data_IF_091110164007
#
_entry.id   IF_091110164007
#
_cell.length_a   1.000
_cell.length_b   1.000
_cell.length_c   1.000
_cell.angle_alpha   90.00
_cell.angle_beta   90.00
_cell.angle_gamma   90.00
#
_symmetry.space_group_name_H-M   'P 1'
#
loop_
_entity.id
_entity.type
_entity.pdbx_description
1 polymer ?
#
# COMPACT_ATOMS: atom_id res chain seq x y z
N UNK A 1 73.00 -33.84 -27.44
CA UNK A 1 72.45 -32.59 -28.67
C UNK A 1 72.68 -31.01 -27.08
N UNK A 2 73.49 -30.54 -26.99
CA UNK A 2 75.03 -29.97 -27.67
C UNK A 2 74.38 -29.58 -29.07
N UNK A 3 73.85 -28.37 -28.67
CA UNK A 3 75.21 -26.81 -29.80
C UNK A 3 75.00 -26.32 -28.79
N UNK A 4 76.26 -25.11 -28.46
CA UNK A 4 77.29 -24.26 -28.15
C UNK A 4 77.62 -23.30 -28.84
N UNK A 5 77.27 -21.99 -28.69
CA UNK A 5 78.07 -20.30 -28.84
C UNK A 5 78.03 -20.21 -30.71
N UNK A 6 78.78 -19.26 -30.63
CA UNK A 6 79.19 -18.32 -30.44
C UNK A 6 78.77 -16.77 -31.32
N UNK A 7 79.69 -15.76 -31.14
CA UNK A 7 80.00 -14.53 -30.12
C UNK A 7 79.56 -13.43 -31.17
N UNK A 8 79.08 -11.92 -30.40
CA UNK A 8 79.70 -10.60 -30.77
C UNK A 8 79.00 -9.59 -29.35
N UNK A 9 79.56 -8.63 -29.01
CA UNK A 9 80.88 -8.32 -28.76
C UNK A 9 81.07 -7.58 -27.33
N UNK A 10 82.18 -7.81 -26.94
CA UNK A 10 83.08 -6.54 -26.50
C UNK A 10 82.58 -5.79 -25.15
N UNK A 11 83.08 -5.15 -24.24
CA UNK A 11 83.86 -5.49 -23.39
C UNK A 11 84.22 -4.21 -22.43
N UNK A 12 84.72 -4.57 -21.32
CA UNK A 12 85.47 -3.64 -19.85
C UNK A 12 84.13 -2.84 -19.33
N UNK A 13 84.29 -3.02 -17.64
CA UNK A 13 84.74 -2.05 -16.94
C UNK A 13 84.99 -0.45 -16.83
N UNK A 14 83.72 -0.34 -16.06
CA UNK A 14 84.16 1.25 -14.90
C UNK A 14 83.27 1.04 -13.50
N UNK A 15 84.24 1.18 -12.46
CA UNK A 15 83.45 1.68 -11.24
C UNK A 15 82.95 2.80 -11.47
N UNK A 16 82.12 2.85 -10.45
CA UNK A 16 81.57 4.29 -9.83
C UNK A 16 80.01 3.99 -9.16
N UNK A 17 80.65 4.56 -7.43
CA UNK A 17 80.13 4.83 -6.62
C UNK A 17 79.32 6.09 -6.38
N UNK A 18 78.11 6.06 -6.29
CA UNK A 18 76.89 7.10 -5.69
C UNK A 18 75.35 6.63 -5.89
N UNK A 19 74.87 6.55 -4.57
CA UNK A 19 73.68 7.32 -3.76
C UNK A 19 72.39 6.31 -4.03
N UNK A 20 72.09 6.62 -3.37
CA UNK A 20 70.64 5.64 -2.76
C UNK A 20 69.22 6.43 -3.24
N UNK A 21 68.34 6.43 -3.95
CA UNK A 21 67.25 6.84 -4.27
C UNK A 21 65.93 6.12 -3.47
N UNK A 22 65.40 5.91 -2.43
CA UNK A 22 64.20 5.93 -1.65
C UNK A 22 63.23 4.95 -2.84
N UNK A 23 62.82 3.96 -2.81
CA UNK A 23 62.03 3.02 -3.51
C UNK A 23 60.95 3.10 -1.93
N UNK A 24 59.81 4.23 -2.43
CA UNK A 24 58.35 3.75 -1.32
C UNK A 24 58.01 2.71 -1.85
N UNK A 25 57.43 1.77 -1.47
CA UNK A 25 56.68 0.64 -1.76
C UNK A 25 54.98 1.04 -0.96
N UNK A 26 54.36 1.76 -1.78
CA UNK A 26 53.29 2.10 -1.06
C UNK A 26 52.67 0.38 -1.78
N UNK A 27 52.44 -0.24 -0.34
CA UNK A 27 51.43 -1.19 -0.45
C UNK A 27 49.83 -0.87 -0.17
N UNK A 28 49.49 -0.36 -1.50
CA UNK A 28 47.91 -0.20 -1.95
C UNK A 28 47.04 -0.86 -1.30
N UNK A 29 46.65 -0.97 0.52
CA UNK A 29 45.42 -1.70 0.76
C UNK A 29 44.26 -1.91 -0.21
N UNK A 30 43.71 -2.60 -0.91
CA UNK A 30 42.46 -2.40 -1.84
C UNK A 30 41.76 -3.08 -1.08
N UNK A 31 40.75 -2.55 0.93
CA UNK A 31 39.85 -3.24 0.82
C UNK A 31 38.97 -2.62 -0.03
N UNK A 32 38.28 -3.90 -0.50
CA UNK A 32 37.04 -4.17 -1.76
C UNK A 32 36.32 -4.33 -0.42
N UNK A 33 35.32 -3.41 -0.07
CA UNK A 33 34.72 -2.91 0.33
C UNK A 33 33.05 -3.78 -0.02
N UNK A 34 32.93 -4.69 -0.36
CA UNK A 34 31.83 -5.09 -0.80
C UNK A 34 30.63 -4.83 0.70
N UNK A 35 30.09 -4.18 -0.40
CA UNK A 35 28.62 -3.53 0.44
C UNK A 35 27.23 -4.57 0.14
N UNK A 36 27.66 -5.32 0.80
CA UNK A 36 26.37 -6.38 1.08
C UNK A 36 25.34 -5.53 1.15
N UNK A 37 24.66 -5.28 -0.24
CA UNK A 37 23.27 -4.67 0.18
C UNK A 37 22.49 -5.63 0.97
N UNK A 38 22.13 -5.24 2.23
CA UNK A 38 21.51 -5.95 3.35
C UNK A 38 20.23 -5.66 2.54
N UNK A 39 19.16 -7.02 2.57
CA UNK A 39 18.42 -7.61 2.03
C UNK A 39 17.48 -6.64 3.63
N UNK A 40 16.38 -5.98 3.06
CA UNK A 40 15.45 -5.19 4.11
C UNK A 40 15.30 -6.05 5.05
N UNK A 41 15.85 -5.92 6.17
CA UNK A 41 14.90 -6.97 7.25
C UNK A 41 13.33 -6.11 7.32
N UNK A 42 12.92 -7.80 6.80
CA UNK A 42 11.20 -7.79 7.55
C UNK A 42 10.85 -7.05 8.66
N UNK A 43 9.70 -6.20 9.19
CA UNK A 43 9.38 -5.49 10.57
C UNK A 43 8.73 -6.87 11.10
N UNK A 44 8.78 -6.33 12.60
CA UNK A 44 7.87 -8.32 13.01
C UNK A 44 6.42 -7.53 13.24
N UNK A 45 5.71 -8.73 13.55
CA UNK A 45 4.27 -8.34 13.42
C UNK A 45 4.00 -7.13 14.63
N UNK A 46 3.04 -6.50 14.68
CA UNK A 46 2.84 -5.13 15.31
C UNK A 46 1.74 -5.88 16.40
N UNK A 47 2.06 -5.71 17.76
CA UNK A 47 1.14 -5.68 19.44
C UNK A 47 0.21 -4.41 19.06
N UNK A 48 -1.11 -5.11 18.99
CA UNK A 48 -2.76 -3.97 18.57
C UNK A 48 -2.35 -2.95 20.11
N UNK A 49 -1.56 -3.51 21.33
CA UNK A 49 -1.77 -2.71 22.40
C UNK A 49 -0.78 -1.70 22.30
N UNK A 50 0.19 -1.99 21.77
CA UNK A 50 1.53 -0.76 21.92
C UNK A 50 1.55 -0.51 20.29
N UNK A 51 0.80 -0.83 19.43
CA UNK A 51 1.44 -0.33 17.94
C UNK A 51 1.33 1.30 18.21
N UNK A 52 2.50 1.98 17.00
CA UNK A 52 2.96 2.77 16.47
C UNK A 52 3.10 3.40 15.15
N UNK A 53 2.40 4.36 14.44
CA UNK A 53 2.63 4.40 13.23
C UNK A 53 3.85 5.23 13.25
N UNK A 54 4.89 4.38 12.30
CA UNK A 54 6.53 5.24 12.24
C UNK A 54 6.51 6.15 10.95
N UNK A 55 6.73 7.67 11.76
CA UNK A 55 6.50 8.45 11.60
C UNK A 55 7.93 9.01 10.87
N UNK A 56 8.82 8.61 11.42
CA UNK A 56 10.16 9.52 11.43
C UNK A 56 10.33 9.33 9.93
N UNK A 57 10.09 8.86 8.74
CA UNK A 57 10.34 9.68 7.50
C UNK A 57 9.84 10.43 6.82
N UNK A 58 8.52 10.79 7.29
CA UNK A 58 8.01 11.73 7.38
C UNK A 58 8.53 13.05 7.64
N UNK A 59 8.76 12.72 9.40
CA UNK A 59 9.66 13.99 10.24
C UNK A 59 10.74 14.32 9.88
N UNK A 60 11.38 13.37 8.80
CA UNK A 60 12.64 13.51 8.26
C UNK A 60 12.40 14.48 6.73
N UNK A 61 11.32 14.20 6.34
CA UNK A 61 10.70 15.15 4.65
C UNK A 61 10.76 16.49 5.32
N UNK A 62 9.67 16.59 6.50
CA UNK A 62 8.97 17.68 7.12
C UNK A 62 10.24 19.04 7.24
N UNK A 63 11.16 18.33 7.92
CA UNK A 63 12.60 19.30 8.58
C UNK A 63 13.84 19.60 7.07
N UNK A 64 13.28 18.61 6.25
CA UNK A 64 13.94 19.32 5.09
C UNK A 64 13.32 20.37 3.99
N UNK A 65 11.86 19.71 4.24
CA UNK A 65 11.21 21.16 3.18
C UNK A 65 11.14 21.99 3.53
N UNK A 66 10.94 22.34 5.47
CA UNK A 66 10.86 23.69 6.01
C UNK A 66 12.29 24.12 5.61
N UNK A 67 13.51 23.87 6.04
CA UNK A 67 14.60 24.37 6.10
C UNK A 67 14.79 24.77 4.40
N UNK A 68 14.44 24.07 3.66
CA UNK A 68 14.69 24.77 2.14
C UNK A 68 13.62 25.54 1.64
N UNK A 69 13.06 26.47 2.56
CA UNK A 69 11.45 26.65 2.15
C UNK A 69 11.23 26.19 1.13
N UNK A 70 10.68 24.75 1.20
CA UNK A 70 9.68 24.50 0.47
C UNK A 70 10.51 24.33 -0.94
N UNK A 71 11.71 24.43 -1.23
CA UNK A 71 12.30 24.15 -2.75
C UNK A 71 13.36 23.23 -2.57
N UNK A 72 13.28 22.06 -2.59
CA UNK A 72 14.02 21.09 -2.44
C UNK A 72 15.17 20.59 -3.70
N UNK A 73 16.33 20.09 -2.98
CA UNK A 73 17.42 19.92 -4.21
C UNK A 73 17.55 18.50 -4.05
N UNK A 74 17.81 17.41 -5.23
CA UNK A 74 17.71 16.66 -5.67
C UNK A 74 19.10 15.87 -4.69
N UNK A 75 20.34 16.45 -4.72
CA UNK A 75 21.13 15.78 -3.73
C UNK A 75 20.99 15.81 -2.54
N UNK A 76 20.73 16.44 -2.00
CA UNK A 76 20.06 17.03 -0.30
C UNK A 76 18.93 16.02 0.03
N UNK A 77 17.30 16.06 -1.02
CA UNK A 77 16.94 14.89 -0.82
C UNK A 77 17.14 13.10 -1.24
N UNK A 78 18.34 12.74 -1.58
CA UNK A 78 18.85 11.58 -1.87
C UNK A 78 19.31 11.27 -0.72
N UNK A 79 19.99 12.74 -0.05
CA UNK A 79 21.19 12.18 1.36
C UNK A 79 20.69 11.95 2.66
N UNK A 80 19.54 13.29 2.76
CA UNK A 80 19.30 12.89 4.11
C UNK A 80 17.92 12.84 4.33
N UNK A 81 16.93 12.19 2.96
CA UNK A 81 15.59 11.37 2.80
C UNK A 81 15.95 9.94 2.38
N UNK A 82 16.36 10.08 1.55
CA UNK A 82 16.66 8.37 0.42
C UNK A 82 17.27 7.35 1.23
N UNK A 83 18.64 7.92 1.58
CA UNK A 83 19.49 6.77 1.75
C UNK A 83 19.66 6.51 3.54
N UNK A 84 18.81 7.12 4.07
CA UNK A 84 18.60 7.24 5.33
C UNK A 84 17.04 6.68 5.27
N UNK A 85 16.22 6.66 4.40
CA UNK A 85 14.74 5.98 4.25
C UNK A 85 14.68 4.58 5.17
N UNK A 86 13.51 4.75 5.92
CA UNK A 86 13.19 3.65 6.69
C UNK A 86 12.74 2.46 5.62
N UNK A 87 12.19 1.24 6.16
CA UNK A 87 11.71 0.34 5.39
C UNK A 87 10.18 0.66 4.94
N UNK A 88 9.80 2.00 5.17
CA UNK A 88 8.69 2.46 4.27
C UNK A 88 9.14 2.78 2.94
N UNK A 89 9.88 4.06 3.26
CA UNK A 89 10.85 4.74 1.78
C UNK A 89 11.27 3.75 0.86
N UNK A 90 11.71 2.44 1.42
CA UNK A 90 12.43 1.43 0.73
C UNK A 90 11.33 0.89 -0.14
N UNK A 91 10.22 0.53 0.53
CA UNK A 91 9.40 -0.11 -0.02
C UNK A 91 8.16 0.65 -1.33
N UNK A 92 8.55 2.29 -0.75
CA UNK A 92 7.87 3.45 -1.90
C UNK A 92 8.65 3.56 -2.89
N UNK A 93 9.81 3.49 -3.01
CA UNK A 93 10.87 3.91 -3.95
C UNK A 93 10.83 2.94 -5.23
N UNK A 94 10.35 1.93 -5.26
CA UNK A 94 10.87 1.22 -6.77
C UNK A 94 9.89 1.73 -7.63
N UNK A 95 8.72 1.89 -7.10
CA UNK A 95 7.10 2.02 -8.10
C UNK A 95 6.72 3.16 -7.76
N UNK A 96 6.92 3.65 -6.20
CA UNK A 96 6.38 5.11 -6.02
C UNK A 96 7.05 6.56 -6.48
N UNK A 97 7.89 6.73 -5.91
CA UNK A 97 9.03 7.77 -5.73
C UNK A 97 10.16 7.49 -6.50
N UNK A 98 10.53 6.41 -7.05
CA UNK A 98 11.85 6.35 -7.98
C UNK A 98 12.88 6.51 -7.70
N UNK A 99 13.16 8.06 -7.53
CA UNK A 99 14.26 8.69 -7.07
C UNK A 99 13.98 9.90 -6.61
N UNK A 100 15.60 10.87 -6.14
CA UNK A 100 15.23 11.91 -5.38
C UNK A 100 14.76 13.13 -6.65
N UNK A 101 15.21 13.29 -7.55
CA UNK A 101 14.60 14.00 -8.80
C UNK A 101 13.36 13.89 -9.34
N UNK A 102 12.81 12.65 -9.53
CA UNK A 102 11.41 12.64 -9.38
C UNK A 102 10.46 13.04 -8.28
N UNK A 103 10.96 12.88 -7.09
CA UNK A 103 10.74 13.73 -5.65
C UNK A 103 10.27 15.14 -5.63
N UNK A 104 11.69 15.72 -5.85
CA UNK A 104 11.86 16.96 -6.12
C UNK A 104 10.77 17.35 -7.19
N UNK A 105 11.15 16.97 -8.01
CA UNK A 105 10.06 17.64 -9.72
C UNK A 105 8.58 17.31 -9.01
N UNK A 106 8.13 16.63 -8.29
CA UNK A 106 6.54 16.50 -7.85
C UNK A 106 6.49 17.66 -6.80
N UNK A 107 7.61 17.53 -5.84
CA UNK A 107 7.00 18.70 -5.12
C UNK A 107 7.14 20.02 -5.68
N UNK A 108 8.08 20.75 -7.14
CA UNK A 108 8.09 21.52 -7.37
C UNK A 108 6.90 21.82 -7.96
N UNK A 109 6.69 20.65 -8.65
CA UNK A 109 4.70 20.62 -9.45
C UNK A 109 3.68 21.30 -8.64
N UNK A 110 3.73 20.46 -7.38
CA UNK A 110 2.71 20.89 -6.40
C UNK A 110 2.73 21.63 -5.07
N UNK A 111 3.55 22.42 -5.01
CA UNK A 111 4.41 22.94 -3.71
C UNK A 111 2.81 22.92 -2.48
N UNK A 112 2.30 23.37 -2.64
CA UNK A 112 0.93 23.51 -1.69
C UNK A 112 0.11 22.28 -1.50
N UNK A 113 0.56 21.36 -1.57
CA UNK A 113 0.12 19.95 -1.53
C UNK A 113 0.94 19.47 -0.38
N UNK A 114 2.40 19.39 -0.63
CA UNK A 114 3.56 19.25 -0.38
C UNK A 114 3.48 20.19 1.28
N UNK A 115 3.15 21.45 1.28
CA UNK A 115 3.02 22.48 2.27
C UNK A 115 1.86 21.67 3.03
N UNK A 116 1.02 21.61 2.95
CA UNK A 116 -0.04 21.59 3.77
C UNK A 116 -0.17 19.71 4.54
N UNK A 117 1.02 18.91 3.11
CA UNK A 117 1.00 17.48 3.73
C UNK A 117 2.05 17.64 5.17
N UNK A 118 2.97 18.57 5.28
CA UNK A 118 4.15 18.42 6.24
C UNK A 118 3.16 19.38 7.16
N UNK A 119 2.70 20.87 6.79
CA UNK A 119 2.28 21.80 7.93
C UNK A 119 0.81 21.56 8.70
N UNK A 120 -0.13 20.49 7.76
CA UNK A 120 -1.19 20.55 8.56
C UNK A 120 -1.61 19.33 8.65
N UNK A 121 -1.14 18.03 7.40
CA UNK A 121 -1.67 16.74 7.99
C UNK A 121 -0.48 15.75 8.91
N UNK A 122 0.83 16.19 8.63
CA UNK A 122 1.42 15.30 9.26
C UNK A 122 1.62 15.35 11.17
N UNK A 123 0.96 16.83 11.74
CA UNK A 123 0.75 17.14 13.10
C UNK A 123 -0.95 16.36 13.78
N UNK A 124 -1.75 16.16 12.38
CA UNK A 124 -2.85 15.57 12.71
C UNK A 124 -2.85 14.15 12.97
N UNK A 125 -2.39 13.08 12.12
CA UNK A 125 -1.97 12.12 11.64
C UNK A 125 -1.22 11.54 13.07
N UNK A 126 0.28 12.42 13.72
CA UNK A 126 0.56 11.91 14.83
C UNK A 126 -0.16 11.81 16.24
N UNK A 127 -1.19 12.40 16.33
CA UNK A 127 -1.82 11.92 16.97
C UNK A 127 -3.11 11.48 16.88
N UNK A 128 -3.16 10.05 15.82
CA UNK A 128 -4.10 9.11 15.64
C UNK A 128 -3.63 8.02 15.95
N UNK A 129 -2.58 7.51 17.01
CA UNK A 129 -2.25 6.04 17.73
C UNK A 129 -3.30 5.40 18.62
N UNK A 130 -4.06 5.90 19.06
CA UNK A 130 -5.36 5.74 19.61
C UNK A 130 -6.47 5.05 18.55
N UNK A 131 -6.74 5.44 17.68
CA UNK A 131 -7.38 5.35 16.85
C UNK A 131 -7.44 3.78 15.88
N UNK A 132 -5.73 3.93 15.64
CA UNK A 132 -4.78 2.86 14.81
C UNK A 132 -4.68 1.64 16.12
N UNK A 133 -4.18 1.94 17.81
CA UNK A 133 -4.56 0.93 18.21
C UNK A 133 -6.48 0.26 18.82
N UNK A 134 -7.10 0.76 18.53
CA UNK A 134 -8.58 0.93 18.66
C UNK A 134 -8.82 -0.14 17.09
N UNK A 135 -8.93 0.48 16.20
CA UNK A 135 -8.85 0.01 14.57
C UNK A 135 -7.89 -1.89 14.76
N UNK A 136 -6.50 -2.04 15.28
CA UNK A 136 -5.86 -2.82 15.16
C UNK A 136 -6.31 -4.35 16.42
N UNK A 137 -6.90 -3.13 17.54
CA UNK A 137 -7.61 -4.41 18.05
C UNK A 137 -9.22 -5.32 17.61
N UNK A 138 -9.60 -4.00 17.01
CA UNK A 138 -10.96 -5.35 16.45
C UNK A 138 -10.78 -5.97 15.40
N UNK A 139 -9.74 -5.89 14.68
CA UNK A 139 -8.99 -6.70 13.66
C UNK A 139 -8.34 -7.87 14.15
N UNK A 140 -7.73 -7.49 15.07
CA UNK A 140 -7.04 -9.13 15.97
C UNK A 140 -8.23 -9.75 16.91
N UNK A 141 -9.12 -9.00 17.13
CA UNK A 141 -10.83 -9.70 17.45
C UNK A 141 -11.46 -10.50 16.72
N UNK A 142 -11.36 -10.12 15.29
CA UNK A 142 -11.64 -10.41 14.26
C UNK A 142 -10.62 -12.05 13.46
N UNK A 143 -10.00 -11.41 13.79
CA UNK A 143 -8.48 -12.26 13.08
C UNK A 143 -7.43 -12.98 14.57
N UNK A 144 -7.32 -13.18 15.72
CA UNK A 144 -6.62 -13.80 16.39
C UNK A 144 -5.06 -13.90 15.74
N UNK A 145 -5.36 -15.41 15.16
CA UNK A 145 -3.84 -15.88 14.61
C UNK A 145 -3.35 -14.98 13.26
N UNK A 146 -3.47 -14.31 13.22
CA UNK A 146 -2.97 -13.47 11.75
C UNK A 146 -2.30 -12.10 12.40
N UNK A 147 -1.20 -12.04 11.70
CA UNK A 147 -0.11 -10.93 12.69
C UNK A 147 -0.40 -9.54 11.84
N UNK A 148 -0.45 -8.82 12.34
CA UNK A 148 -0.49 -7.53 12.13
C UNK A 148 0.80 -7.04 11.67
N UNK A 149 0.51 -5.82 10.54
CA UNK A 149 1.55 -5.33 9.88
C UNK A 149 2.51 -4.49 10.84
N UNK A 150 3.06 -3.51 10.00
CA UNK A 150 3.76 -2.54 11.18
C UNK A 150 3.13 -1.10 9.84
N UNK A 151 2.42 0.14 10.60
CA UNK A 151 2.27 0.76 9.54
C UNK A 151 3.81 2.18 9.84
N UNK A 152 3.94 2.97 8.63
CA UNK A 152 4.82 3.31 8.05
C UNK A 152 4.31 4.59 7.39
N UNK A 153 4.44 5.96 7.67
CA UNK A 153 3.73 7.40 7.24
C UNK A 153 4.88 8.07 7.05
N UNK A 154 5.23 8.45 5.10
CA UNK A 154 6.16 8.63 4.28
C UNK A 154 5.39 9.91 3.31
N UNK A 155 6.79 10.39 2.83
CA UNK A 155 5.99 11.61 1.77
C UNK A 155 6.61 11.16 0.59
N UNK A 156 5.56 11.01 -0.47
CA UNK A 156 5.64 9.79 -1.70
C UNK A 156 5.83 10.88 -2.68
N UNK A 157 5.64 10.42 -3.80
CA UNK A 157 5.47 11.49 -5.10
C UNK A 157 3.90 11.34 -5.38
N UNK A 158 3.02 11.19 -4.97
CA UNK A 158 1.43 11.83 -4.50
C UNK A 158 1.07 11.01 -5.46
N UNK A 159 1.30 9.54 -5.65
CA UNK A 159 0.86 8.72 -6.65
C UNK A 159 0.23 7.37 -5.71
N UNK A 160 0.25 7.37 -4.65
CA UNK A 160 -0.11 6.07 -4.23
C UNK A 160 -0.78 6.26 -2.56
N UNK A 161 -2.04 6.37 -2.09
CA UNK A 161 -2.17 6.39 -0.74
C UNK A 161 -1.74 5.67 0.58
N UNK A 162 -1.23 4.49 0.33
CA UNK A 162 -1.06 3.66 0.85
C UNK A 162 -0.30 1.90 -0.39
N UNK A 163 0.54 1.64 0.09
CA UNK A 163 1.59 0.39 -0.36
C UNK A 163 1.81 -0.67 0.81
N UNK A 164 0.93 -2.15 0.42
CA UNK A 164 1.71 -2.67 1.35
C UNK A 164 2.34 -3.69 0.44
N UNK A 165 3.42 -4.01 1.76
CA UNK A 165 4.73 -5.09 2.19
C UNK A 165 4.90 -6.26 2.55
N UNK A 166 5.56 -7.01 3.09
CA UNK A 166 6.28 -7.87 3.72
C UNK A 166 6.12 -7.20 5.41
N UNK A 167 5.20 -7.70 6.13
CA UNK A 167 5.24 -6.96 7.38
C UNK A 167 4.54 -5.75 7.47
N UNK A 168 4.78 -4.78 6.10
CA UNK A 168 3.92 -3.41 6.64
C UNK A 168 3.39 -2.91 5.84
N UNK A 169 2.74 -2.06 6.11
CA UNK A 169 1.88 -0.81 5.06
C UNK A 169 2.77 0.85 4.79
N UNK A 170 2.26 1.22 4.13
CA UNK A 170 3.11 2.39 4.21
C UNK A 170 2.08 3.45 3.85
N UNK A 171 1.87 4.19 4.22
CA UNK A 171 1.05 4.99 3.95
C UNK A 171 1.82 6.56 2.86
N UNK A 172 1.29 7.26 2.10
CA UNK A 172 1.48 8.39 1.58
C UNK A 172 0.96 9.26 2.00
N UNK A 173 1.30 10.71 3.10
CA UNK A 173 0.64 11.95 3.52
C UNK A 173 0.20 12.60 2.28
N UNK A 174 1.05 12.91 1.50
CA UNK A 174 0.73 13.95 0.92
C UNK A 174 -0.90 13.70 -0.35
N UNK A 175 -1.17 12.27 -0.18
CA UNK A 175 -1.95 11.86 -0.48
C UNK A 175 -3.43 11.71 0.47
N UNK A 176 -3.48 11.46 1.69
CA UNK A 176 -4.25 11.16 3.02
C UNK A 176 -5.22 12.29 2.51
N UNK A 177 -4.43 13.55 3.23
CA UNK A 177 -5.66 14.44 2.59
C UNK A 177 -6.34 14.96 1.66
N UNK A 178 -6.53 14.62 0.66
CA UNK A 178 -7.24 15.03 -0.74
C UNK A 178 -8.30 14.85 -0.92
N UNK A 179 -9.23 13.60 -0.23
CA UNK A 179 -10.63 13.87 0.87
C UNK A 179 -10.83 14.67 2.15
N UNK A 180 -10.42 15.34 2.72
CA UNK A 180 -10.62 15.57 3.75
C UNK A 180 -10.42 17.18 3.62
N UNK A 181 -11.18 18.16 4.41
CA UNK A 181 -11.89 19.13 4.47
C UNK A 181 -11.33 19.62 6.27
N UNK A 182 -11.92 18.49 6.89
CA UNK A 182 -11.34 19.48 8.30
C UNK A 182 -10.30 17.91 9.34
N UNK A 183 -9.54 18.45 10.39
CA UNK A 183 -8.96 17.23 10.90
C UNK A 183 -9.89 16.41 11.13
N UNK A 184 -11.05 16.36 12.16
CA UNK A 184 -12.04 15.38 11.79
C UNK A 184 -11.89 14.03 10.63
N UNK A 185 -11.92 14.96 9.53
CA UNK A 185 -12.49 14.25 8.23
C UNK A 185 -11.15 13.26 7.92
N UNK A 186 -10.41 14.21 8.07
CA UNK A 186 -8.37 13.57 8.04
C UNK A 186 -9.13 12.31 9.24
N UNK A 187 -8.91 12.40 10.38
CA UNK A 187 -8.95 11.28 11.16
C UNK A 187 -9.91 10.02 10.55
N UNK A 188 -10.83 10.02 10.29
CA UNK A 188 -11.93 9.51 9.64
C UNK A 188 -10.89 8.73 8.53
N UNK A 189 -10.90 9.10 7.29
CA UNK A 189 -9.74 8.63 6.30
C UNK A 189 -8.70 8.13 7.10
N UNK A 190 -7.67 8.48 7.85
CA UNK A 190 -6.74 7.99 8.62
C UNK A 190 -7.10 6.42 8.47
N UNK A 191 -8.16 6.79 9.98
CA UNK A 191 -8.82 5.53 10.42
C UNK A 191 -9.26 4.40 9.45
N UNK A 192 -9.78 4.56 8.25
CA UNK A 192 -10.57 3.78 6.94
C UNK A 192 -9.15 3.39 6.62
N UNK A 193 -8.01 3.82 6.25
CA UNK A 193 -6.98 3.23 5.74
C UNK A 193 -6.40 2.44 6.48
N UNK A 194 -6.27 2.47 8.08
CA UNK A 194 -5.95 1.68 9.46
C UNK A 194 -6.77 -0.04 8.91
N UNK A 195 -7.83 0.22 8.61
CA UNK A 195 -8.50 -1.18 8.54
C UNK A 195 -8.48 -1.65 7.10
N UNK A 196 -8.95 -0.68 6.44
CA UNK A 196 -8.94 -1.58 4.96
C UNK A 196 -7.28 -2.17 4.22
N UNK A 197 -6.54 -1.42 4.39
CA UNK A 197 -5.55 -1.81 3.97
C UNK A 197 -4.85 -2.60 4.93
N UNK A 198 -5.16 -3.29 6.07
CA UNK A 198 -4.48 -3.45 6.86
C UNK A 198 -5.10 -5.18 6.63
N UNK A 199 -6.76 -5.09 5.91
CA UNK A 199 -7.07 -6.39 5.13
C UNK A 199 -6.66 -7.21 4.29
N UNK A 200 -6.17 -6.43 3.40
CA UNK A 200 -5.37 -6.72 2.18
C UNK A 200 -4.18 -8.43 2.52
N UNK A 201 -3.43 -7.84 3.38
CA UNK A 201 -2.39 -8.86 3.46
C UNK A 201 -3.11 -10.08 4.11
N UNK A 202 -3.94 -9.98 4.95
CA UNK A 202 -4.89 -11.17 5.44
C UNK A 202 -6.19 -11.80 4.44
N UNK A 203 -6.63 -11.12 3.40
CA UNK A 203 -7.06 -11.90 2.71
C UNK A 203 -6.28 -13.17 1.46
N UNK A 204 -5.01 -13.25 1.66
CA UNK A 204 -4.92 -14.10 1.15
C UNK A 204 -4.21 -14.05 -0.37
N UNK A 205 -3.84 -14.56 -1.13
CA UNK A 205 -4.12 -15.02 -2.62
C UNK A 205 -5.77 -14.86 -3.02
N UNK A 206 -6.00 -13.84 -4.14
CA UNK A 206 -7.16 -14.08 -4.95
C UNK A 206 -7.62 -15.32 -5.84
N UNK A 207 -8.82 -15.59 -5.53
CA UNK A 207 -9.35 -16.70 -6.68
C UNK A 207 -8.68 -16.22 -7.85
N UNK A 208 -7.77 -17.52 -8.80
CA UNK A 208 -7.31 -17.54 -9.97
C UNK A 208 -9.20 -17.37 -10.56
N UNK A 209 -9.34 -16.21 -12.29
CA UNK A 209 -10.50 -16.58 -12.61
C UNK A 209 -10.84 -15.40 -12.73
N UNK A 210 -12.03 -14.47 -12.79
CA UNK A 210 -12.99 -13.76 -13.49
C UNK A 210 -12.37 -12.40 -12.50
N UNK A 211 -11.61 -11.49 -13.09
CA UNK A 211 -11.06 -10.73 -12.74
C UNK A 211 -11.84 -9.46 -12.88
N UNK A 212 -12.76 -9.05 -12.72
CA UNK A 212 -13.72 -8.53 -11.64
C UNK A 212 -14.45 -9.09 -10.83
N UNK A 213 -14.91 -10.71 -10.25
CA UNK A 213 -15.21 -11.14 -9.28
C UNK A 213 -13.28 -11.14 -8.42
N UNK A 214 -12.18 -11.30 -8.74
CA UNK A 214 -11.16 -11.05 -8.07
C UNK A 214 -11.10 -10.02 -7.30
N UNK A 215 -10.97 -8.63 -8.17
CA UNK A 215 -11.80 -7.40 -7.61
C UNK A 215 -12.30 -6.89 -6.88
N UNK A 216 -13.43 -7.36 -7.23
CA UNK A 216 -14.98 -7.53 -5.89
C UNK A 216 -14.10 -7.89 -4.51
N UNK A 217 -13.74 -9.33 -4.66
CA UNK A 217 -13.66 -9.68 -3.63
C UNK A 217 -12.23 -9.12 -2.75
N UNK A 218 -11.22 -8.38 -3.65
CA UNK A 218 -10.22 -7.83 -2.93
C UNK A 218 -10.71 -6.22 -2.49
N UNK A 219 -11.19 -5.64 -3.19
CA UNK A 219 -11.51 -4.24 -2.39
C UNK A 219 -12.29 -4.02 -1.93
N UNK A 220 -13.67 -5.13 -2.19
CA UNK A 220 -14.78 -5.10 -1.48
C UNK A 220 -15.03 -5.77 -0.22
N UNK A 221 -14.32 -6.85 -0.20
CA UNK A 221 -13.79 -7.64 1.08
C UNK A 221 -13.27 -6.60 2.13
N UNK A 222 -11.99 -5.98 1.27
CA UNK A 222 -11.31 -4.62 2.76
C UNK A 222 -12.50 -3.99 2.92
N UNK A 223 -13.30 -3.14 2.19
CA UNK A 223 -14.24 -2.19 2.79
C UNK A 223 -15.25 -3.23 3.83
N UNK A 224 -16.10 -4.36 3.83
CA UNK A 224 -16.43 -4.59 4.63
C UNK A 224 -15.63 -5.22 6.04
N UNK A 225 -14.74 -5.18 5.87
CA UNK A 225 -13.81 -5.73 7.51
C UNK A 225 -13.60 -4.60 7.77
N UNK A 226 -12.77 -3.66 7.31
CA UNK A 226 -12.99 -2.32 7.16
C UNK A 226 -13.67 -1.18 8.19
N UNK A 227 -15.42 -1.51 7.90
CA UNK A 227 -16.58 -0.77 8.10
C UNK A 227 -17.35 -2.23 9.67
N UNK A 228 -16.50 -3.69 9.54
CA UNK A 228 -17.04 -4.17 10.66
C UNK A 228 -16.00 -3.71 11.95
N UNK A 229 -14.41 -3.11 11.69
CA UNK A 229 -13.96 -3.08 12.64
C UNK A 229 -13.81 -1.56 12.72
N UNK A 230 -14.06 -0.27 12.56
CA UNK A 230 -14.25 0.55 12.80
C UNK A 230 -15.93 1.35 12.92
N UNK A 231 -16.67 -0.08 12.39
CA UNK A 231 -18.32 0.90 12.75
C UNK A 231 -18.98 1.68 11.94
N UNK A 232 -18.14 1.59 10.86
CA UNK A 232 -18.88 2.39 9.46
C UNK A 232 -18.20 2.55 7.96
N UNK A 233 -18.80 2.98 7.11
CA UNK A 233 -18.26 2.68 5.89
C UNK A 233 -16.93 3.69 5.40
N UNK A 234 -15.97 3.19 5.08
CA UNK A 234 -14.61 4.06 4.33
C UNK A 234 -15.62 5.31 3.57
N UNK A 235 -16.62 5.44 2.78
CA UNK A 235 -17.02 6.46 2.06
C UNK A 235 -18.43 6.25 2.65
N UNK A 236 -18.86 7.38 3.24
CA UNK A 236 -20.01 7.59 3.56
C UNK A 236 -20.87 7.62 2.14
N UNK A 237 -20.94 8.59 1.40
CA UNK A 237 -20.89 8.73 0.11
C UNK A 237 -21.77 7.96 -0.67
N UNK A 238 -20.95 6.92 -0.84
CA UNK A 238 -20.57 5.92 -1.78
C UNK A 238 -21.67 4.81 -1.22
N UNK A 239 -21.65 4.66 0.08
CA UNK A 239 -22.49 4.01 0.88
C UNK A 239 -24.07 4.32 0.44
N UNK A 240 -23.99 5.66 0.69
CA UNK A 240 -25.26 6.38 0.73
C UNK A 240 -26.22 5.86 -1.03
N UNK A 241 -25.27 6.23 -1.73
CA UNK A 241 -25.88 5.84 -3.40
C UNK A 241 -25.90 4.27 -3.61
N UNK A 242 -24.86 3.50 -2.77
CA UNK A 242 -25.22 1.90 -3.05
C UNK A 242 -26.21 1.06 -2.68
N UNK A 243 -26.25 1.47 -1.32
CA UNK A 243 -27.37 0.76 -0.56
C UNK A 243 -28.84 0.89 -1.01
N UNK A 244 -29.73 2.31 -1.65
CA UNK A 244 -30.89 1.65 -1.93
C UNK A 244 -30.94 0.98 -3.20
N UNK A 245 -29.46 1.21 -4.01
CA UNK A 245 -29.74 0.58 -5.32
C UNK A 245 -29.06 -0.76 -5.21
N UNK A 246 -29.10 -1.61 -3.50
CA UNK A 246 -28.03 -3.09 -3.87
C UNK A 246 -29.04 -3.83 -4.78
N UNK A 247 -30.32 -4.21 -5.17
CA UNK A 247 -30.95 -5.07 -6.13
C UNK A 247 -30.32 -4.63 -7.52
N UNK A 248 -30.34 -3.56 -8.19
CA UNK A 248 -30.12 -3.05 -9.46
C UNK A 248 -28.95 -3.46 -9.48
N UNK A 249 -27.61 -2.88 -8.63
CA UNK A 249 -26.66 -3.08 -8.67
C UNK A 249 -25.78 -4.77 -8.82
N UNK A 250 -26.77 -5.51 -7.83
CA UNK A 250 -26.41 -7.14 -7.90
C UNK A 250 -27.01 -7.59 -9.13
N UNK A 251 -28.24 -6.90 -10.16
CA UNK A 251 -28.40 -7.70 -11.27
C UNK A 251 -27.35 -7.23 -12.23
N UNK A 252 -26.97 -6.08 -12.05
CA UNK A 252 -25.39 -5.43 -13.17
C UNK A 252 -24.25 -6.39 -12.55
N UNK A 253 -23.88 -6.52 -11.78
CA UNK A 253 -22.90 -7.02 -11.22
C UNK A 253 -22.82 -8.58 -11.96
N UNK A 254 -23.78 -9.64 -11.86
CA UNK A 254 -24.22 -10.77 -12.51
C UNK A 254 -24.02 -10.83 -14.02
N UNK A 255 -24.76 -10.01 -14.33
CA UNK A 255 -24.34 -9.74 -16.16
C UNK A 255 -22.79 -9.55 -16.44
N UNK A 256 -22.43 -8.27 -16.04
CA UNK A 256 -20.88 -8.19 -16.08
C UNK A 256 -19.65 -9.46 -15.96
N UNK A 257 -20.30 -9.99 -14.63
CA UNK A 257 -19.75 -11.30 -14.34
C UNK A 257 -19.96 -12.30 -15.96
N UNK A 258 -20.84 -12.28 -16.08
CA UNK A 258 -21.01 -13.41 -17.92
C UNK A 258 -19.89 -12.40 -18.20
N UNK A 259 -19.84 -11.19 -18.56
CA UNK A 259 -19.86 -10.92 -20.22
C UNK A 259 -18.12 -10.30 -19.77
N UNK A 260 -17.74 -10.56 -18.28
CA UNK A 260 -15.78 -10.82 -17.99
C UNK A 260 -15.79 -12.51 -17.45
N UNK A 261 -16.62 -13.17 -18.40
CA UNK A 261 -15.71 -14.77 -17.94
C UNK A 261 -14.90 -14.94 -19.41
N UNK A 262 -13.79 -14.99 -18.97
CA UNK A 262 -12.35 -15.43 -19.46
C UNK A 262 -11.59 -14.01 -19.78
N UNK A 263 -12.11 -12.90 -19.72
CA UNK A 263 -10.70 -11.64 -19.51
C UNK A 263 -9.95 -11.63 -18.86
N UNK A 264 -8.74 -11.18 -19.22
CA UNK A 264 -7.26 -11.19 -18.39
C UNK A 264 -7.15 -10.04 -18.29
N UNK A 265 -6.48 -9.44 -17.24
CA UNK A 265 -6.30 -8.32 -17.09
C UNK A 265 -5.54 -7.22 -18.19
N UNK A 266 -5.55 -8.37 -19.17
CA UNK A 266 -5.35 -7.36 -20.53
C UNK A 266 -5.99 -7.56 -21.71
N UNK A 267 -7.29 -7.89 -21.41
CA UNK A 267 -8.55 -7.69 -21.89
C UNK A 267 -8.93 -6.40 -22.00
N UNK A 268 -9.09 -6.02 -22.92
CA UNK A 268 -9.29 -4.19 -23.34
C UNK A 268 -11.50 -4.84 -23.20
N UNK A 269 -11.89 -4.14 -22.19
CA UNK A 269 -13.66 -5.15 -22.33
C UNK A 269 -14.03 -3.10 -22.67
N UNK A 270 -15.26 -3.24 -23.82
CA UNK A 270 -15.83 -1.92 -24.13
C UNK A 270 -17.14 -1.84 -23.24
N UNK A 271 -17.19 -0.69 -23.06
CA UNK A 271 -18.77 -0.67 -22.29
C UNK A 271 -19.61 -0.69 -22.96
N UNK A 272 -20.74 -1.76 -22.20
CA UNK A 272 -21.83 -1.90 -22.93
C UNK A 272 -21.87 -2.95 -23.83
N UNK A 273 -20.80 -3.97 -23.83
CA UNK A 273 -21.02 -5.29 -24.98
C UNK A 273 -21.89 -6.41 -24.13
N UNK A 274 -23.20 -7.11 -24.88
CA UNK A 274 -23.90 -7.90 -24.21
C UNK A 274 -22.83 -9.07 -24.56
N UNK A 275 -23.09 -10.00 -23.57
CA UNK A 275 -22.43 -11.51 -23.39
C UNK A 275 -22.52 -12.33 -24.63
N UNK A 276 -23.34 -11.66 -25.54
CA UNK A 276 -23.35 -12.90 -26.77
C UNK A 276 -22.88 -12.15 -27.76
N UNK A 277 -21.42 -12.12 -27.97
CA UNK A 277 -20.61 -12.52 -29.65
C UNK A 277 -19.59 -12.52 -29.46
N UNK A 278 -18.65 -13.31 -30.23
CA UNK A 278 -17.35 -13.55 -29.66
C UNK A 278 -16.76 -12.82 -31.50
N UNK A 279 -16.18 -11.75 -31.16
CA UNK A 279 -15.86 -11.59 -32.77
C UNK A 279 -13.79 -11.86 -32.66
N UNK A 280 -13.85 -12.87 -33.34
CA UNK A 280 -12.72 -13.18 -34.02
C UNK A 280 -12.40 -12.55 -34.89
N UNK A 281 -11.00 -11.91 -34.95
CA UNK A 281 -10.06 -10.76 -36.11
C UNK A 281 -10.61 -11.51 -37.03
N UNK A 282 -10.58 -10.50 -38.40
CA UNK A 282 -10.46 -10.68 -39.51
C UNK A 282 -10.89 -9.42 -40.52
N UNK A 283 -10.30 -8.57 -40.65
CA UNK A 283 -10.60 -7.89 -42.57
C UNK A 283 -11.06 -6.61 -42.58
N UNK A 284 -10.80 -5.20 -43.21
CA UNK A 284 -10.87 -3.93 -42.96
C UNK A 284 -12.13 -3.42 -43.69
N UNK A 285 -13.02 -3.20 -42.85
CA UNK A 285 -14.06 -1.75 -43.68
C UNK A 285 -14.11 -0.75 -43.20
N UNK A 286 -13.93 0.41 -43.81
CA UNK A 286 -14.25 2.02 -43.17
C UNK A 286 -15.25 2.59 -42.86
N UNK A 287 -14.36 3.93 -41.98
CA UNK A 287 -15.84 4.85 -41.49
C UNK A 287 -16.83 4.65 -40.37
N UNK A 288 -16.58 4.82 -39.59
CA UNK A 288 -17.35 5.95 -38.32
C UNK A 288 -16.17 6.45 -37.61
N UNK A 289 -15.61 7.76 -37.01
CA UNK A 289 -14.60 8.14 -35.99
C UNK A 289 -16.50 8.18 -34.59
N UNK A 290 -16.22 7.01 -33.82
CA UNK A 290 -16.47 7.42 -32.39
C UNK A 290 -15.24 7.62 -31.82
N UNK A 291 -14.77 8.62 -30.81
CA UNK A 291 -13.69 8.90 -30.25
C UNK A 291 -13.67 7.47 -29.04
N UNK A 292 -12.99 6.29 -29.58
CA UNK A 292 -12.09 5.32 -28.22
C UNK A 292 -11.53 6.10 -26.97
N UNK A 293 -12.51 5.43 -26.04
CA UNK A 293 -11.75 5.86 -24.63
C UNK A 293 -11.42 4.47 -24.19
N UNK A 294 -10.07 4.42 -23.88
CA UNK A 294 -10.11 3.37 -22.92
C UNK A 294 -10.31 2.97 -22.40
N UNK A 295 -10.93 1.41 -21.47
CA UNK A 295 -10.91 1.51 -20.01
C UNK A 295 -9.69 0.79 -19.56
N UNK A 296 -8.91 1.97 -19.09
CA UNK A 296 -7.45 1.34 -17.63
C UNK A 296 -8.67 0.38 -16.86
N UNK A 297 -8.59 -1.02 -16.41
CA UNK A 297 -8.87 -1.47 -15.01
C UNK A 297 -8.02 -0.77 -14.03
N UNK A 298 -8.59 0.50 -12.93
CA UNK A 298 -7.66 0.75 -11.87
C UNK A 298 -7.80 -0.08 -10.93
N UNK A 299 -6.85 -0.66 -10.74
CA UNK A 299 -6.46 -1.51 -9.37
C UNK A 299 -6.26 -0.38 -8.01
N UNK A 300 -6.92 -0.41 -6.83
CA UNK A 300 -6.68 0.13 -5.73
C UNK A 300 -7.01 1.71 -6.04
N UNK A 301 -7.04 2.33 -4.64
CA UNK A 301 -7.32 3.76 -4.49
C UNK A 301 -6.27 4.90 -5.05
N UNK A 302 -5.32 4.09 -5.97
CA UNK A 302 -4.04 4.80 -6.83
C UNK A 302 -4.14 5.62 -7.37
N UNK A 303 -5.80 6.26 -7.77
CA UNK A 303 -5.83 7.01 -9.00
C UNK A 303 -7.60 7.59 -8.82
N UNK A 304 -8.27 7.42 -7.59
CA UNK A 304 -9.08 7.65 -7.42
C UNK A 304 -9.21 9.41 -7.35
N UNK A 305 -8.67 10.19 -7.50
CA UNK A 305 -8.75 11.26 -7.01
C UNK A 305 -8.06 12.36 -7.57
N UNK A 306 -8.03 12.06 -8.83
CA UNK A 306 -8.12 12.65 -10.31
C UNK A 306 -9.11 13.66 -10.71
N UNK A 307 -9.07 15.36 -10.35
CA UNK A 307 -10.12 16.15 -10.73
C UNK A 307 -9.57 16.07 -12.81
N UNK A 308 -10.42 15.39 -13.35
CA UNK A 308 -10.47 15.33 -14.63
C UNK A 308 -11.91 15.36 -14.96
N UNK A 309 -12.91 16.04 -15.54
CA UNK A 309 -13.90 15.54 -15.92
C UNK A 309 -14.10 14.38 -16.88
N UNK A 310 -15.35 13.29 -15.97
CA UNK A 310 -15.01 11.94 -16.49
C UNK A 310 -16.67 12.03 -16.69
N UNK A 311 -16.64 11.07 -18.08
CA UNK A 311 -18.05 10.77 -18.31
C UNK A 311 -19.15 10.15 -17.43
N UNK A 312 -19.96 9.67 -17.37
CA UNK A 312 -20.81 8.59 -16.20
C UNK A 312 -20.22 7.30 -16.22
N UNK A 313 -20.17 6.69 -17.71
CA UNK A 313 -19.68 4.96 -17.45
C UNK A 313 -18.40 4.53 -16.67
N UNK A 314 -17.76 5.54 -16.90
CA UNK A 314 -15.88 5.32 -15.82
C UNK A 314 -16.26 5.16 -14.33
N UNK A 315 -17.21 5.92 -13.79
CA UNK A 315 -17.82 5.87 -12.53
C UNK A 315 -18.47 4.33 -12.04
N UNK A 316 -19.04 3.54 -12.54
CA UNK A 316 -20.46 3.05 -12.37
C UNK A 316 -19.30 1.67 -11.73
N UNK A 317 -18.59 1.02 -12.72
CA UNK A 317 -17.71 -0.03 -12.61
C UNK A 317 -16.90 -0.09 -12.09
N UNK A 318 -16.07 0.87 -11.25
CA UNK A 318 -15.55 0.99 -9.65
C UNK A 318 -16.67 1.20 -8.58
N UNK A 319 -17.59 1.75 -8.91
CA UNK A 319 -18.40 1.86 -7.70
C UNK A 319 -19.45 0.62 -7.34
N UNK A 320 -19.09 -0.50 -7.96
CA UNK A 320 -19.93 -1.52 -8.34
C UNK A 320 -18.96 -2.59 -7.28
N UNK A 321 -17.91 -2.18 -6.99
CA UNK A 321 -17.05 -3.77 -6.52
C UNK A 321 -17.19 -3.77 -4.87
N UNK A 322 -17.96 -2.96 -4.36
CA UNK A 322 -18.11 -3.15 -2.83
C UNK A 322 -19.13 -3.55 -1.77
N UNK A 323 -19.95 -3.96 -2.35
CA UNK A 323 -21.26 -4.77 -1.61
C UNK A 323 -21.66 -5.73 -1.87
N UNK A 324 -20.81 -7.28 -2.12
CA UNK A 324 -21.55 -8.44 -2.30
C UNK A 324 -21.20 -9.03 -0.82
N UNK A 325 -20.64 -8.79 0.10
CA UNK A 325 -20.75 -9.27 1.30
C UNK A 325 -21.42 -9.24 2.38
N UNK A 326 -23.10 -8.43 2.35
CA UNK A 326 -23.09 -7.92 3.65
C UNK A 326 -24.56 -8.93 3.27
N UNK A 327 -24.81 -9.42 2.31
CA UNK A 327 -25.95 -11.04 2.94
C UNK A 327 -25.24 -12.37 2.46
N UNK A 328 -24.84 -12.64 3.64
CA UNK A 328 -24.84 -13.66 3.65
C UNK A 328 -25.58 -13.77 5.24
N UNK A 329 -27.14 -14.90 4.49
CA UNK A 329 -28.76 -14.90 5.39
C UNK A 329 -28.33 -15.34 7.06
N UNK A 330 -28.55 -14.76 8.10
CA UNK A 330 -28.62 -15.44 9.47
C UNK A 330 -28.23 -16.86 9.41
N UNK A 331 -26.90 -17.25 9.59
CA UNK A 331 -27.01 -18.95 9.93
C UNK A 331 -27.66 -18.66 11.41
N UNK A 332 -28.78 -19.27 11.59
CA UNK A 332 -29.13 -19.35 12.47
C UNK A 332 -28.86 -20.84 12.98
N UNK A 333 -28.13 -20.55 14.02
CA UNK A 333 -27.05 -21.66 15.22
C UNK A 333 -28.64 -22.61 15.67
N UNK A 334 -28.52 -23.33 14.68
CA UNK A 334 -30.04 -24.58 14.86
C UNK A 334 -28.97 -25.88 16.09
N UNK A 335 -29.12 -25.31 17.37
CA UNK A 335 -28.67 -26.33 18.28
C UNK A 335 -28.98 -27.70 17.78
N UNK A 336 -28.15 -28.52 17.59
CA UNK A 336 -28.18 -30.20 16.97
C UNK A 336 -28.37 -30.94 18.55
N UNK A 337 -28.55 -31.97 18.56
CA UNK A 337 -29.57 -32.55 19.71
C UNK A 337 -28.51 -32.82 20.65
N UNK A 338 -29.03 -32.89 21.88
CA UNK A 338 -28.00 -32.88 22.92
C UNK A 338 -26.96 -34.25 23.14
N UNK A 339 -26.22 -34.34 22.46
CA UNK A 339 -25.06 -35.47 23.02
C UNK A 339 -24.92 -35.57 24.65
N UNK A 340 -24.95 -36.16 25.26
CA UNK A 340 -24.95 -36.54 27.08
C UNK A 340 -23.49 -36.73 27.00
N UNK A 341 -23.10 -35.62 27.82
CA UNK A 341 -21.66 -36.20 28.80
C UNK A 341 -22.03 -35.69 30.12
N UNK A 342 -21.38 -36.59 30.79
CA UNK A 342 -21.45 -36.86 32.21
C UNK A 342 -20.93 -35.74 33.09
N UNK A 343 -21.87 -35.43 34.34
CA UNK A 343 -21.33 -34.24 35.35
C UNK A 343 -20.46 -35.09 35.81
N UNK A 344 -19.21 -34.04 36.88
CA UNK A 344 -19.30 -33.74 38.01
C UNK A 344 -19.56 -32.76 38.75
N UNK A 345 -20.04 -33.83 39.75
CA UNK A 345 -20.85 -32.88 41.35
C UNK A 345 -20.02 -31.55 41.81
N UNK A 346 -20.91 -30.25 42.01
CA UNK A 346 -20.34 -29.05 42.65
C UNK A 346 -19.83 -29.33 43.92
N UNK A 347 -18.39 -28.14 43.90
CA UNK A 347 -18.25 -27.65 45.32
C UNK A 347 -18.34 -25.83 44.89
N UNK A 348 -19.07 -25.54 46.31
CA UNK A 348 -19.04 -24.63 46.67
C UNK A 348 -18.66 -23.11 45.91
N UNK A 349 -19.51 -22.19 45.71
CA UNK A 349 -19.86 -20.67 46.07
C UNK A 349 -18.80 -19.61 45.98
N UNK A 350 -18.92 -18.69 44.78
CA UNK A 350 -18.96 -17.39 44.73
C UNK A 350 -19.74 -16.44 44.28
N UNK A 351 -20.59 -15.90 44.92
CA UNK A 351 -22.00 -15.15 44.40
C UNK A 351 -21.07 -13.84 43.89
N UNK A 352 -20.86 -13.59 42.80
CA UNK A 352 -21.38 -11.74 42.61
C UNK A 352 -22.56 -11.57 41.35
N UNK A 353 -23.02 -10.23 41.62
CA UNK A 353 -24.06 -10.01 41.28
C UNK A 353 -24.46 -9.18 39.83
N UNK A 354 -25.30 -9.53 39.06
CA UNK A 354 -25.21 -8.91 37.96
C UNK A 354 -25.83 -7.40 37.86
N UNK A 355 -25.07 -6.54 38.06
CA UNK A 355 -25.70 -5.40 37.50
C UNK A 355 -25.31 -4.66 36.62
N UNK A 356 -26.99 -4.60 36.01
CA UNK A 356 -27.70 -3.87 34.62
C UNK A 356 -26.91 -2.44 34.62
N UNK A 357 -25.87 -1.97 33.86
CA UNK A 357 -25.73 -0.71 33.68
C UNK A 357 -26.29 -0.23 32.04
N UNK A 358 -28.07 0.40 32.37
CA UNK A 358 -28.68 1.18 30.98
C UNK A 358 -27.29 2.46 30.29
N UNK A 359 -27.23 2.02 29.23
CA UNK A 359 -27.32 3.17 28.10
C UNK A 359 -28.30 4.48 28.16
N UNK A 360 -27.63 5.46 29.10
CA UNK A 360 -28.46 6.89 28.25
C UNK A 360 -27.40 8.18 28.34
N UNK A 361 -27.97 8.16 26.60
CA UNK A 361 -27.63 9.43 26.11
C UNK A 361 -26.32 10.67 26.67
N UNK A 362 -25.37 10.94 25.60
CA UNK A 362 -25.18 11.89 25.32
C UNK A 362 -25.55 12.36 23.66
N UNK A 363 -26.17 13.77 23.64
CA UNK A 363 -25.87 14.36 22.53
C UNK A 363 -25.06 15.30 21.99
#
# INVERSE_FOLDING_TARGET
>A
MDYRLDPSARARYILALGNPRRIFTTFGLLLASSALAANPVIPPPADPLTVEMETGDADRFAALFEAAGGTLSAERLQRDYMDRGSYGVKVFTPNRIKDAADLVNRVAAKPGVYARAVRTCLPIVNQTTAELRATYLALHGLFPDKPLPQLFLVVGAGNSGCTAAPGAQVLGLEVLWRGATTPDALRAIVRGFYAHETTHPLQGGLPAGNILLASVLQEGAADFIAELATGRPMDQARADWAMPREAELWKQFEADLKATRGATAETELKPGTNASEPSIVGSPITTARRRAVPVRLVTGWDNAFGSAGVTSSRTDALRCTIYLCRRTPRLSLRRGPSGRTEQPKPSRRASWSRSRLSVRQWA
#
